data_IF_671939551524
#
_entry.id   IF_671939551524
#
_cell.length_a   1.000
_cell.length_b   1.000
_cell.length_c   1.000
_cell.angle_alpha   90.00
_cell.angle_beta   90.00
_cell.angle_gamma   90.00
#
_symmetry.space_group_name_H-M   'P 1'
#
loop_
_entity.id
_entity.type
_entity.pdbx_description
1 polymer ?
#
# COMPACT_ATOMS: atom_id res chain seq x y z
N UNK A 1 16.44 50.21 -68.44
CA UNK A 1 17.14 48.92 -67.88
C UNK A 1 16.63 48.90 -66.01
N UNK A 2 16.70 47.88 -65.78
CA UNK A 2 16.01 47.20 -64.29
C UNK A 2 15.08 46.21 -64.50
N UNK A 3 15.36 44.74 -64.44
CA UNK A 3 14.36 43.77 -64.24
C UNK A 3 14.50 43.47 -62.56
N UNK A 4 13.20 43.30 -62.27
CA UNK A 4 13.41 43.06 -60.90
C UNK A 4 12.49 41.90 -60.66
N UNK A 5 13.02 40.54 -60.49
CA UNK A 5 12.74 39.57 -60.46
C UNK A 5 12.23 39.34 -58.72
N UNK A 6 11.09 39.62 -58.82
CA UNK A 6 10.62 38.99 -56.81
C UNK A 6 10.38 37.24 -57.08
N UNK A 7 11.33 36.33 -56.42
CA UNK A 7 11.33 35.19 -55.64
C UNK A 7 10.56 35.15 -54.82
N UNK A 8 8.96 34.29 -54.81
CA UNK A 8 8.27 34.18 -53.68
C UNK A 8 8.94 33.00 -52.83
N UNK A 9 9.78 32.65 -51.98
CA UNK A 9 10.20 31.68 -51.33
C UNK A 9 9.04 31.22 -50.62
N UNK A 10 8.00 30.09 -50.52
CA UNK A 10 7.18 29.70 -49.85
C UNK A 10 7.65 28.34 -48.85
N UNK A 11 8.09 29.02 -47.44
CA UNK A 11 7.73 28.00 -46.42
C UNK A 11 7.01 26.88 -46.40
N UNK A 12 7.59 26.16 -46.68
CA UNK A 12 6.19 24.72 -45.88
C UNK A 12 6.40 24.32 -44.75
N UNK A 13 5.83 24.96 -43.70
CA UNK A 13 5.78 24.74 -42.31
C UNK A 13 5.41 23.48 -42.36
N UNK A 14 6.00 22.29 -42.36
CA UNK A 14 5.61 20.77 -42.03
C UNK A 14 5.19 20.55 -40.33
N UNK A 15 3.92 20.84 -40.37
CA UNK A 15 3.23 21.02 -38.26
C UNK A 15 3.76 19.08 -38.54
N UNK A 16 4.26 18.66 -37.93
CA UNK A 16 5.01 17.26 -37.25
C UNK A 16 3.73 17.11 -36.21
N UNK A 17 2.28 16.33 -36.70
CA UNK A 17 1.46 15.62 -35.53
C UNK A 17 2.41 15.17 -34.66
N UNK A 18 3.03 14.96 -33.90
CA UNK A 18 3.04 14.10 -32.86
C UNK A 18 2.51 13.24 -32.20
N UNK A 19 1.70 12.23 -32.62
CA UNK A 19 0.83 11.15 -32.32
C UNK A 19 1.37 10.87 -30.61
N UNK A 20 1.22 11.30 -29.85
CA UNK A 20 1.67 10.92 -28.23
C UNK A 20 0.81 9.31 -28.28
N UNK A 21 1.69 8.47 -28.34
CA UNK A 21 0.89 7.25 -27.58
C UNK A 21 0.62 7.06 -26.55
N UNK A 22 -0.51 7.93 -26.25
CA UNK A 22 -1.41 7.41 -24.86
C UNK A 22 -1.44 5.88 -24.34
N UNK A 23 -0.41 5.51 -23.60
CA UNK A 23 -0.43 4.50 -23.57
C UNK A 23 -2.19 3.88 -22.59
N UNK A 24 -2.96 2.64 -23.10
CA UNK A 24 -4.10 2.62 -22.23
C UNK A 24 -4.08 2.43 -20.84
N UNK A 25 -4.67 2.93 -20.06
CA UNK A 25 -5.13 2.55 -18.55
C UNK A 25 -4.70 1.19 -18.15
N UNK A 26 -3.72 0.79 -17.00
CA UNK A 26 -3.84 -0.55 -16.78
C UNK A 26 -5.11 -1.04 -16.89
N UNK A 27 -5.56 -2.23 -17.54
CA UNK A 27 -6.64 -2.32 -17.48
C UNK A 27 -7.01 -3.35 -16.19
N UNK A 28 -7.69 -4.02 -15.67
CA UNK A 28 -7.98 -4.45 -14.31
C UNK A 28 -8.27 -5.80 -14.39
N UNK A 29 -8.15 -6.91 -14.08
CA UNK A 29 -9.11 -7.94 -13.42
C UNK A 29 -10.40 -7.98 -13.35
N UNK A 30 -11.49 -8.73 -13.49
CA UNK A 30 -12.79 -8.28 -13.02
C UNK A 30 -12.73 -9.01 -11.17
N UNK A 31 -13.47 -8.44 -10.85
CA UNK A 31 -13.30 -8.40 -9.27
C UNK A 31 -13.45 -10.18 -8.85
N UNK A 32 -14.13 -10.86 -9.70
CA UNK A 32 -14.59 -12.25 -9.08
C UNK A 32 -13.71 -12.65 -9.73
N UNK A 33 -12.33 -12.49 -10.63
CA UNK A 33 -11.25 -13.94 -11.57
C UNK A 33 -10.30 -13.26 -10.74
N UNK A 34 -10.05 -12.08 -10.22
CA UNK A 34 -8.73 -11.15 -9.67
C UNK A 34 -8.20 -11.77 -8.75
N UNK A 35 -6.93 -12.62 -8.38
CA UNK A 35 -6.39 -12.91 -7.80
C UNK A 35 -5.06 -12.30 -6.86
N UNK A 36 -4.93 -11.14 -7.34
CA UNK A 36 -3.96 -9.78 -6.86
C UNK A 36 -4.69 -8.61 -6.07
N UNK A 37 -5.63 -8.45 -4.79
CA UNK A 37 -6.30 -7.33 -4.43
C UNK A 37 -5.66 -7.09 -3.26
N UNK A 38 -6.37 -6.17 -2.58
CA UNK A 38 -6.44 -5.66 -1.00
C UNK A 38 -6.53 -7.28 -0.49
N UNK A 39 -6.23 -7.23 0.96
CA UNK A 39 -6.00 -8.64 1.28
C UNK A 39 -5.19 -9.92 1.28
N UNK A 40 -4.77 -9.55 -0.31
CA UNK A 40 -4.01 -11.30 -0.50
C UNK A 40 -2.89 -10.65 0.58
N UNK A 41 -2.61 -12.73 0.83
CA UNK A 41 -1.57 -13.00 1.59
C UNK A 41 -0.11 -12.24 0.74
N UNK A 42 1.21 -11.46 1.12
CA UNK A 42 2.52 -10.84 0.80
C UNK A 42 3.36 -12.09 1.39
N UNK A 43 4.48 -12.73 0.95
CA UNK A 43 5.42 -13.02 2.04
C UNK A 43 6.99 -12.69 0.92
N UNK A 44 7.17 -11.98 2.22
CA UNK A 44 8.82 -11.43 2.17
C UNK A 44 9.55 -12.45 3.01
N UNK A 45 11.00 -12.89 2.17
CA UNK A 45 11.79 -13.76 3.26
C UNK A 45 11.16 -14.80 4.22
N UNK A 46 10.07 -14.85 4.03
CA UNK A 46 9.42 -16.12 5.01
C UNK A 46 8.86 -15.76 6.23
N UNK A 47 8.19 -13.78 5.80
CA UNK A 47 7.60 -13.49 6.74
C UNK A 47 6.07 -12.84 6.45
N UNK A 48 4.82 -13.72 6.73
CA UNK A 48 3.31 -13.30 5.89
C UNK A 48 2.84 -11.86 6.52
N UNK A 49 2.66 -10.97 5.58
CA UNK A 49 1.81 -9.92 5.81
C UNK A 49 0.25 -9.70 4.70
N UNK A 50 -0.59 -8.97 4.91
CA UNK A 50 -1.61 -8.70 4.31
C UNK A 50 -1.35 -7.77 3.10
N UNK A 51 -1.61 -7.78 1.49
CA UNK A 51 -1.73 -6.29 1.60
C UNK A 51 -2.64 -5.06 1.73
N UNK A 52 -2.46 -4.46 1.42
CA UNK A 52 -3.23 -3.04 1.45
C UNK A 52 -4.09 -2.28 0.36
N UNK A 53 -3.33 -1.72 -0.24
CA UNK A 53 -3.99 -1.11 -1.68
C UNK A 53 -3.22 -1.19 -2.77
N UNK A 54 -3.75 -0.88 -3.81
CA UNK A 54 -3.08 -0.56 -5.51
C UNK A 54 -2.59 0.42 -5.71
N UNK A 55 -1.24 1.24 -5.96
CA UNK A 55 -0.75 2.20 -6.72
C UNK A 55 -0.36 1.97 -7.82
N UNK A 56 0.06 3.34 -8.76
CA UNK A 56 0.50 3.27 -9.69
C UNK A 56 1.54 4.24 -10.08
N UNK A 57 2.27 4.68 -10.99
CA UNK A 57 2.83 5.84 -11.97
C UNK A 57 2.77 6.27 -12.97
N UNK A 58 3.45 7.46 -12.86
CA UNK A 58 3.13 8.35 -14.60
C UNK A 58 3.47 6.87 -15.59
N UNK A 59 4.88 5.53 -15.04
CA UNK A 59 5.01 5.00 -16.13
C UNK A 59 3.61 3.69 -16.46
N UNK A 60 2.95 3.65 -15.84
CA UNK A 60 1.76 2.86 -15.53
C UNK A 60 2.36 1.34 -14.79
N UNK A 61 3.75 1.30 -14.07
CA UNK A 61 3.59 0.29 -13.29
C UNK A 61 2.62 0.30 -11.76
N UNK A 62 2.76 -1.19 -11.51
CA UNK A 62 1.23 -1.46 -10.61
C UNK A 62 2.08 -1.59 -9.44
N UNK A 63 1.77 -1.37 -8.23
CA UNK A 63 2.28 -1.31 -7.34
C UNK A 63 0.87 -2.22 -6.12
N UNK A 64 1.40 -2.84 -5.00
CA UNK A 64 0.76 -3.54 -3.98
C UNK A 64 1.43 -2.72 -2.86
N UNK A 65 0.96 -1.83 -1.93
CA UNK A 65 1.23 -1.44 -0.73
C UNK A 65 1.00 -2.77 0.26
N UNK A 66 1.99 -2.46 1.08
CA UNK A 66 2.04 -3.77 2.92
C UNK A 66 2.84 -2.76 4.10
N UNK A 67 2.96 -3.13 5.05
CA UNK A 67 3.61 -2.72 6.05
C UNK A 67 5.67 -2.91 6.03
N UNK A 68 6.20 -1.95 6.00
CA UNK A 68 7.44 -1.99 6.10
C UNK A 68 8.17 -2.84 7.20
N UNK A 69 7.57 -3.31 8.30
CA UNK A 69 8.14 -4.52 8.74
C UNK A 69 7.96 -5.37 8.43
N UNK A 70 7.21 -5.94 8.13
CA UNK A 70 6.79 -7.50 6.74
C UNK A 70 8.26 -7.73 5.80
N UNK A 71 8.87 -6.60 5.73
CA UNK A 71 10.29 -6.61 5.20
C UNK A 71 11.42 -6.34 5.64
N UNK A 72 10.77 -6.50 7.25
CA UNK A 72 11.93 -6.36 8.72
C UNK A 72 12.99 -7.82 8.62
N UNK A 73 14.04 -7.51 9.08
CA UNK A 73 14.74 -9.02 9.78
C UNK A 73 15.16 -8.62 11.22
N UNK A 74 14.14 -7.57 12.27
CA UNK A 74 14.11 -7.58 13.44
C UNK A 74 13.20 -8.54 13.86
N UNK A 75 12.97 -9.04 14.97
CA UNK A 75 11.86 -9.74 15.88
C UNK A 75 10.57 -9.09 15.98
N UNK A 76 9.85 -9.46 16.79
CA UNK A 76 7.92 -8.86 16.84
C UNK A 76 8.55 -7.58 17.66
N UNK A 77 9.73 -7.53 18.74
CA UNK A 77 9.80 -6.25 19.70
C UNK A 77 10.43 -5.06 18.79
N UNK A 78 11.14 -5.51 17.73
CA UNK A 78 11.90 -4.01 16.76
C UNK A 78 11.34 -3.25 15.83
N UNK A 79 10.62 -2.68 16.69
CA UNK A 79 9.43 -1.32 16.17
C UNK A 79 9.57 -0.20 15.57
N UNK A 80 11.37 -0.01 15.75
CA UNK A 80 11.85 1.40 15.45
C UNK A 80 12.90 1.23 14.04
N UNK A 81 11.82 1.92 12.85
CA UNK A 81 12.27 1.40 11.66
C UNK A 81 13.47 2.47 11.29
N UNK A 82 13.90 3.07 11.92
CA UNK A 82 15.27 4.14 11.36
C UNK A 82 16.33 2.94 12.36
N UNK A 83 15.49 1.71 12.84
CA UNK A 83 17.40 1.21 13.19
C UNK A 83 16.89 -0.31 13.61
N UNK A 84 15.53 -0.90 13.12
CA UNK A 84 15.70 -2.17 12.75
C UNK A 84 15.96 -2.43 11.32
N UNK A 85 17.36 -3.91 11.09
CA UNK A 85 17.44 -4.18 9.99
C UNK A 85 16.13 -4.70 8.68
N UNK A 86 16.43 -4.31 7.49
CA UNK A 86 14.90 -4.54 6.22
C UNK A 86 16.12 -5.13 5.24
N UNK A 87 15.06 -5.95 4.70
CA UNK A 87 15.56 -7.06 3.40
C UNK A 87 15.70 -5.54 2.24
N UNK A 88 16.87 -6.40 1.38
CA UNK A 88 17.11 -5.02 0.71
C UNK A 88 15.66 -4.65 -0.60
N UNK A 89 15.90 -3.63 -1.43
CA UNK A 89 15.53 -3.36 -2.08
C UNK A 89 15.75 -4.28 -3.23
N UNK A 90 14.76 -4.84 -4.18
CA UNK A 90 14.95 -5.94 -5.30
C UNK A 90 14.17 -7.17 -4.39
N UNK A 91 14.42 -7.69 -3.22
CA UNK A 91 13.88 -8.56 -2.52
C UNK A 91 12.47 -9.35 -3.56
N UNK A 92 12.48 -10.19 -3.56
CA UNK A 92 11.26 -11.00 -4.06
C UNK A 92 10.10 -11.03 -3.01
N UNK A 93 9.18 -10.78 -3.78
CA UNK A 93 8.05 -10.96 -2.84
C UNK A 93 6.04 -12.01 -3.56
N UNK A 94 6.39 -12.83 -2.59
CA UNK A 94 4.89 -13.66 -3.66
C UNK A 94 3.82 -13.23 -2.87
N UNK A 95 2.76 -13.06 -3.56
CA UNK A 95 1.36 -12.71 -3.42
C UNK A 95 0.76 -14.57 -3.89
N UNK A 96 0.35 -14.58 -2.49
CA UNK A 96 -0.47 -16.09 -1.83
C UNK A 96 -2.19 -16.06 -1.87
N UNK A 97 -2.45 -17.04 -2.21
CA UNK A 97 -4.17 -17.35 -1.10
C UNK A 97 -4.29 -18.66 -0.69
N UNK A 98 -4.90 -18.62 0.70
CA UNK A 98 -4.81 -20.34 1.18
C UNK A 98 -3.96 -20.72 2.25
N UNK A 99 -2.97 -19.43 2.45
CA UNK A 99 -1.79 -19.70 3.41
C UNK A 99 -2.30 -19.80 4.67
N UNK A 100 -1.87 -20.81 5.48
CA UNK A 100 -2.31 -20.91 6.76
C UNK A 100 -0.85 -21.56 7.93
N UNK A 101 -1.10 -21.78 9.03
CA UNK A 101 0.25 -22.52 9.94
C UNK A 101 1.24 -23.42 9.29
N UNK A 102 0.50 -23.84 8.12
CA UNK A 102 0.93 -24.86 7.86
C UNK A 102 1.05 -25.01 6.86
N UNK A 103 0.71 -24.35 5.64
CA UNK A 103 1.21 -23.83 4.39
C UNK A 103 1.38 -22.58 3.67
N UNK A 104 2.12 -22.02 2.95
CA UNK A 104 1.98 -21.06 2.47
C UNK A 104 0.98 -21.09 1.41
N UNK A 105 0.30 -21.62 1.30
CA UNK A 105 -0.84 -21.80 0.36
C UNK A 105 -0.49 -21.06 -1.12
N UNK A 106 -1.48 -21.39 -1.94
CA UNK A 106 -1.12 -21.41 -3.44
C UNK A 106 -0.35 -19.76 -4.34
N UNK A 107 0.67 -20.19 -4.70
CA UNK A 107 1.20 -18.66 -5.16
C UNK A 107 0.13 -18.39 -6.44
N UNK A 108 -0.15 -16.85 -6.11
CA UNK A 108 -1.14 -16.38 -7.10
C UNK A 108 -0.18 -15.06 -8.41
N UNK A 109 1.41 -15.05 -7.84
CA UNK A 109 2.25 -13.96 -8.61
C UNK A 109 3.15 -13.51 -7.48
N UNK A 110 4.14 -13.14 -8.23
CA UNK A 110 4.81 -11.80 -7.96
C UNK A 110 5.41 -10.70 -8.56
N UNK A 111 6.15 -9.96 -7.14
CA UNK A 111 7.02 -8.70 -7.12
C UNK A 111 7.75 -8.53 -6.70
N UNK A 112 8.03 -7.36 -6.83
CA UNK A 112 9.37 -6.95 -6.06
C UNK A 112 9.60 -5.44 -5.14
N UNK A 113 9.97 -5.91 -3.94
CA UNK A 113 9.85 -4.39 -3.12
C UNK A 113 11.13 -3.49 -3.35
N UNK A 114 10.40 -2.65 -4.21
CA UNK A 114 11.16 -1.36 -4.64
C UNK A 114 11.03 -0.31 -3.90
N UNK A 115 10.61 0.03 -2.74
CA UNK A 115 9.93 0.67 -1.81
C UNK A 115 9.72 0.01 -0.39
N UNK A 116 10.45 1.10 0.91
CA UNK A 116 10.53 0.74 2.63
C UNK A 116 10.89 1.85 2.43
N UNK A 117 10.18 2.03 3.57
CA UNK A 117 9.91 3.59 4.55
C UNK A 117 11.29 3.58 5.34
N UNK A 118 11.46 2.63 5.71
CA UNK A 118 12.52 2.33 6.61
C UNK A 118 13.41 2.10 6.20
N UNK A 119 14.00 1.64 5.12
CA UNK A 119 15.01 1.98 4.57
C UNK A 119 15.13 3.48 3.74
N UNK A 120 13.86 3.83 3.61
CA UNK A 120 14.16 5.15 3.04
C UNK A 120 14.33 5.94 4.35
N UNK A 121 13.99 6.11 5.33
CA UNK A 121 14.14 6.90 6.48
C UNK A 121 16.11 6.24 6.95
N UNK A 122 16.29 5.21 6.96
CA UNK A 122 18.02 4.90 7.29
C UNK A 122 18.82 5.73 6.59
N UNK A 123 18.33 5.04 5.16
CA UNK A 123 19.11 5.83 4.23
C UNK A 123 19.51 7.30 4.22
N UNK A 124 18.23 8.35 4.26
CA UNK A 124 18.87 9.59 4.94
C UNK A 124 18.47 10.09 6.42
N UNK A 125 19.71 8.78 7.41
CA UNK A 125 19.84 9.07 8.82
C UNK A 125 18.52 9.64 9.25
N UNK A 126 17.34 9.30 9.43
CA UNK A 126 16.38 10.09 9.98
C UNK A 126 16.90 9.60 11.42
N UNK A 127 16.77 10.45 12.59
CA UNK A 127 17.34 10.64 13.60
C UNK A 127 16.10 9.68 14.62
N UNK A 128 16.78 9.02 15.49
CA UNK A 128 16.39 7.32 15.81
C UNK A 128 15.14 8.04 16.75
N UNK A 129 15.21 9.11 17.28
CA UNK A 129 14.13 9.97 18.14
C UNK A 129 13.22 10.37 17.25
N UNK A 130 12.90 10.31 16.32
CA UNK A 130 11.96 10.88 15.48
C UNK A 130 10.63 9.94 15.24
N UNK A 131 9.47 10.55 15.93
CA UNK A 131 8.24 10.00 15.63
C UNK A 131 8.19 9.31 13.91
N UNK A 132 8.48 9.59 13.30
CA UNK A 132 8.34 9.00 11.52
C UNK A 132 9.29 7.42 11.55
N UNK A 133 10.22 7.26 12.70
CA UNK A 133 10.50 5.75 13.10
C UNK A 133 9.47 4.70 13.63
N UNK A 134 8.45 5.19 13.98
CA UNK A 134 7.95 4.34 15.11
C UNK A 134 6.06 4.87 13.91
N UNK A 135 6.18 5.53 13.03
CA UNK A 135 4.84 5.73 12.43
C UNK A 135 4.65 5.51 11.04
N UNK A 136 6.08 5.37 10.35
CA UNK A 136 5.86 5.22 9.00
C UNK A 136 6.60 4.25 9.07
N UNK A 137 5.72 2.85 8.42
CA UNK A 137 5.72 1.55 8.37
C UNK A 137 5.18 0.89 7.01
N UNK A 138 5.45 1.84 6.05
CA UNK A 138 4.58 1.76 4.11
C UNK A 138 6.14 1.69 3.65
N UNK A 139 5.56 0.59 2.92
CA UNK A 139 6.22 -0.57 1.64
C UNK A 139 5.72 -0.47 0.49
N UNK A 140 6.25 -0.68 -0.80
CA UNK A 140 5.67 -0.83 -2.24
C UNK A 140 6.36 -1.96 -2.34
N UNK A 141 5.92 -3.25 -3.21
CA UNK A 141 5.79 -4.14 -4.28
C UNK A 141 5.43 -3.58 -5.49
N UNK A 142 6.41 -3.83 -6.60
CA UNK A 142 6.21 -3.67 -7.91
C UNK A 142 5.47 -4.85 -8.24
N UNK A 143 4.58 -4.96 -8.87
CA UNK A 143 3.75 -6.02 -9.41
C UNK A 143 4.66 -6.86 -10.87
N UNK A 144 4.79 -7.95 -11.00
CA UNK A 144 5.62 -8.65 -12.15
C UNK A 144 4.72 -8.13 -13.46
N UNK A 145 5.31 -8.03 -14.24
CA UNK A 145 4.69 -7.47 -15.47
C UNK A 145 3.58 -9.01 -16.29
N UNK A 146 3.61 -10.54 -16.03
CA UNK A 146 3.26 -11.12 -16.18
C UNK A 146 2.10 -11.45 -15.03
N UNK A 147 2.02 -10.64 -14.00
CA UNK A 147 0.79 -10.93 -13.09
C UNK A 147 -0.09 -9.59 -13.06
N UNK A 148 0.37 -8.18 -13.44
CA UNK A 148 -0.23 -7.37 -13.58
C UNK A 148 -1.76 -7.13 -13.68
N UNK A 149 -2.54 -7.85 -15.49
CA UNK A 149 -3.17 -8.89 -15.20
C UNK A 149 -4.43 -9.68 -14.88
N UNK A 150 -3.41 -9.88 -12.99
CA UNK A 150 -4.29 -10.22 -11.89
C UNK A 150 -4.79 -9.64 -10.94
N UNK A 151 -4.22 -8.74 -11.06
CA UNK A 151 -4.82 -7.28 -9.93
C UNK A 151 -5.94 -7.03 -10.05
N UNK A 152 -6.47 -6.30 -9.13
CA UNK A 152 -7.45 -5.32 -9.03
C UNK A 152 -7.45 -4.55 -7.77
N UNK A 153 -7.38 -3.50 -7.79
CA UNK A 153 -7.68 -2.18 -6.57
C UNK A 153 -9.00 -2.49 -5.48
N UNK A 154 -9.84 -3.01 -5.79
CA UNK A 154 -11.25 -3.35 -5.13
C UNK A 154 -10.84 -4.34 -4.00
N UNK A 155 -11.50 -3.38 -2.68
CA UNK A 155 -11.39 -4.05 -1.73
C UNK A 155 -12.43 -4.90 -1.42
N UNK A 156 -12.15 -6.59 -1.16
CA UNK A 156 -13.08 -7.61 -0.93
C UNK A 156 -14.02 -7.42 0.13
N UNK A 157 -15.51 -7.73 -0.34
CA UNK A 157 -16.58 -7.39 0.46
C UNK A 157 -17.22 -5.68 0.72
N UNK A 158 -15.73 -4.55 1.12
CA UNK A 158 -16.12 -3.47 0.97
C UNK A 158 -16.42 -2.83 0.00
N UNK A 159 -15.45 -2.87 -1.42
CA UNK A 159 -15.46 -2.06 -2.55
C UNK A 159 -14.27 -0.82 -2.14
N UNK A 160 -14.31 0.15 -3.24
CA UNK A 160 -13.08 1.42 -2.71
C UNK A 160 -12.11 0.56 -3.08
N UNK A 161 -10.71 1.27 -2.73
CA UNK A 161 -10.85 2.71 -1.94
C UNK A 161 -11.12 3.73 -2.95
N UNK A 162 -11.94 4.79 -2.65
CA UNK A 162 -12.35 6.23 -3.53
C UNK A 162 -11.73 7.19 -3.70
N UNK A 163 -10.38 7.15 -2.34
CA UNK A 163 -9.19 8.68 -2.84
C UNK A 163 -8.48 7.95 -1.32
N UNK A 164 -7.50 8.68 -1.82
CA UNK A 164 -6.31 8.57 -0.52
C UNK A 164 -6.56 9.24 0.45
N UNK A 165 -6.72 9.26 1.54
CA UNK A 165 -6.63 10.20 2.97
C UNK A 165 -7.79 10.66 2.95
N UNK A 166 -7.96 11.72 3.29
CA UNK A 166 -9.22 12.56 3.85
C UNK A 166 -8.96 13.98 5.09
N UNK A 167 -10.32 14.52 5.60
CA UNK A 167 -10.20 15.15 6.67
C UNK A 167 -9.60 13.98 8.57
N UNK A 168 -8.65 14.78 9.37
CA UNK A 168 -7.93 13.88 10.45
C UNK A 168 -9.65 12.94 10.71
N UNK A 169 -9.34 11.90 11.35
CA UNK A 169 -10.30 10.94 11.77
C UNK A 169 -10.02 11.25 13.21
N UNK A 170 -11.32 11.82 13.77
CA UNK A 170 -11.79 11.88 15.15
C UNK A 170 -11.93 10.50 15.70
N UNK A 171 -12.25 10.39 17.09
CA UNK A 171 -12.68 9.47 18.34
C UNK A 171 -13.57 8.94 17.58
N UNK A 172 -13.85 7.88 18.07
CA UNK A 172 -15.03 6.96 17.56
C UNK A 172 -15.44 6.70 15.73
N UNK A 173 -14.39 7.54 14.92
CA UNK A 173 -14.44 7.17 13.89
C UNK A 173 -14.58 5.73 13.48
N UNK A 174 -15.65 5.40 12.00
CA UNK A 174 -15.75 4.30 11.77
C UNK A 174 -14.50 3.63 10.85
N UNK A 175 -13.99 2.44 11.01
CA UNK A 175 -12.93 2.00 10.18
C UNK A 175 -13.10 0.64 9.71
N UNK A 176 -13.12 0.20 8.75
CA UNK A 176 -13.48 -1.10 7.63
C UNK A 176 -11.92 -1.37 6.96
N UNK A 177 -11.63 -3.25 6.96
CA UNK A 177 -10.31 -3.50 6.79
C UNK A 177 -10.63 -4.74 6.50
N UNK A 178 -9.66 -5.33 5.46
CA UNK A 178 -9.29 -6.71 5.08
C UNK A 178 -8.23 -7.48 5.53
N UNK A 179 -8.35 -8.40 6.75
CA UNK A 179 -7.08 -9.10 7.16
C UNK A 179 -6.73 -10.32 6.94
N UNK A 180 -5.97 -10.74 6.64
CA UNK A 180 -5.65 -12.62 6.16
C UNK A 180 -4.62 -13.37 6.71
N UNK A 181 -4.22 -13.17 8.04
CA UNK A 181 -3.34 -13.81 8.62
C UNK A 181 -3.21 -15.25 8.30
N UNK A 182 -1.89 -15.99 8.51
CA UNK A 182 -2.40 -17.18 8.02
C UNK A 182 -2.12 -18.33 9.21
N UNK A 183 -2.24 -17.49 10.66
CA UNK A 183 -2.53 -18.02 12.21
C UNK A 183 -4.00 -18.55 11.85
N UNK A 184 -4.93 -18.45 11.50
CA UNK A 184 -6.27 -18.22 10.91
C UNK A 184 -6.77 -19.57 11.21
N UNK A 185 -7.04 -20.75 11.55
CA UNK A 185 -7.62 -21.94 11.24
C UNK A 185 -8.43 -21.89 10.02
N UNK A 186 -8.04 -21.17 8.98
CA UNK A 186 -8.83 -21.63 7.56
C UNK A 186 -10.01 -20.66 7.46
N UNK A 187 -10.32 -19.68 6.15
CA UNK A 187 -10.34 -20.24 4.91
C UNK A 187 -9.73 -19.39 3.66
N UNK A 188 -8.53 -18.88 4.38
CA UNK A 188 -7.33 -18.80 3.18
C UNK A 188 -8.32 -17.81 2.05
N UNK A 189 -9.07 -16.71 2.50
CA UNK A 189 -9.79 -15.63 1.92
C UNK A 189 -9.86 -14.73 3.01
N UNK A 190 -9.45 -13.33 3.04
CA UNK A 190 -9.18 -12.52 4.19
C UNK A 190 -10.48 -12.33 4.67
N UNK A 191 -10.63 -12.21 5.80
CA UNK A 191 -11.88 -11.67 6.89
C UNK A 191 -12.39 -10.05 6.67
N UNK A 192 -13.03 -9.74 6.44
CA UNK A 192 -13.69 -8.44 6.55
C UNK A 192 -14.02 -7.94 7.92
N UNK A 193 -13.26 -7.15 8.05
CA UNK A 193 -13.46 -6.36 9.64
C UNK A 193 -13.69 -4.75 9.61
N UNK A 194 -14.77 -4.15 11.16
CA UNK A 194 -14.47 -3.12 11.34
C UNK A 194 -13.70 -2.77 12.28
N UNK A 195 -14.07 -1.49 12.62
CA UNK A 195 -13.24 -0.98 13.69
C UNK A 195 -13.55 0.40 14.01
N UNK A 196 -13.09 1.50 15.04
CA UNK A 196 -12.87 2.88 15.20
C UNK A 196 -11.93 2.85 15.47
N UNK A 197 -11.49 4.58 15.23
CA UNK A 197 -10.48 4.85 16.18
C UNK A 197 -10.64 5.32 17.86
N UNK A 198 -9.53 5.35 18.44
CA UNK A 198 -9.20 5.87 20.16
C UNK A 198 -8.82 7.38 20.34
N UNK A 199 -7.89 7.55 19.32
CA UNK A 199 -6.89 8.80 19.02
C UNK A 199 -5.90 8.72 17.83
N UNK A 200 -5.92 9.62 17.78
CA UNK A 200 -4.70 10.25 16.94
C UNK A 200 -3.29 10.07 17.52
N UNK A 201 -2.28 10.07 17.29
CA UNK A 201 -0.84 10.01 17.58
C UNK A 201 -0.55 11.56 17.80
N UNK A 202 -0.06 11.92 18.86
CA UNK A 202 0.30 13.38 18.61
C UNK A 202 1.37 13.94 18.05
N UNK A 203 1.91 13.31 17.11
CA UNK A 203 2.84 13.90 16.25
C UNK A 203 1.99 13.95 14.70
N UNK A 204 0.77 12.84 14.25
CA UNK A 204 0.10 13.07 14.11
C UNK A 204 0.33 12.25 12.86
N UNK A 205 1.17 11.20 12.68
CA UNK A 205 1.58 10.09 11.68
C UNK A 205 1.07 9.02 11.76
N UNK A 206 0.02 8.57 12.85
CA UNK A 206 -0.87 7.44 13.06
C UNK A 206 -2.12 7.87 14.36
N UNK A 207 -2.63 7.07 13.85
CA UNK A 207 -3.91 6.43 14.60
C UNK A 207 -4.21 5.33 15.72
N UNK A 208 -4.20 5.12 16.84
CA UNK A 208 -4.72 4.38 17.70
C UNK A 208 -6.06 3.89 17.98
N UNK A 209 -6.25 2.18 17.84
CA UNK A 209 -7.60 1.93 17.16
C UNK A 209 -8.31 0.58 17.92
N UNK A 210 -9.85 0.68 18.09
CA UNK A 210 -10.49 -0.12 18.08
C UNK A 210 -10.66 -1.26 17.64
N UNK A 211 -10.44 -2.83 17.03
CA UNK A 211 -10.24 -3.56 15.68
C UNK A 211 -11.41 -4.30 16.06
N UNK A 212 -12.33 -4.70 16.11
CA UNK A 212 -12.97 -6.24 16.14
C UNK A 212 -12.86 -7.45 15.56
N UNK A 213 -12.32 -8.55 16.97
CA UNK A 213 -11.79 -9.65 16.98
C UNK A 213 -10.47 -9.40 16.93
N UNK A 214 -9.42 -8.24 17.17
CA UNK A 214 -8.44 -7.83 17.71
C UNK A 214 -7.11 -8.00 16.01
N UNK A 215 -5.82 -7.55 16.19
CA UNK A 215 -5.14 -7.95 15.38
C UNK A 215 -3.69 -8.95 15.45
N UNK A 216 -3.74 -10.14 14.44
CA UNK A 216 -3.21 -11.20 15.29
C UNK A 216 -2.02 -11.15 13.58
N UNK A 217 -1.12 -11.37 14.06
CA UNK A 217 0.33 -11.36 13.26
C UNK A 217 -0.20 -12.23 11.38
N UNK A 218 0.57 -11.81 10.66
CA UNK A 218 0.22 -11.77 9.32
C UNK A 218 -1.41 -11.07 9.01
N UNK A 219 -1.71 -10.15 9.62
CA UNK A 219 -2.91 -8.83 9.42
C UNK A 219 -2.10 -7.81 9.46
N UNK A 220 -0.61 -7.51 9.67
CA UNK A 220 -0.02 -6.33 9.41
C UNK A 220 0.22 -6.13 7.91
N UNK A 221 0.20 -5.07 7.59
CA UNK A 221 0.03 -4.15 6.29
C UNK A 221 -1.35 -4.27 6.03
N UNK A 222 -2.65 -4.83 6.24
CA UNK A 222 -4.05 -4.64 5.88
C UNK A 222 -4.22 -3.12 5.72
N UNK A 223 -5.12 -2.81 4.66
CA UNK A 223 -5.50 -1.45 4.66
C UNK A 223 -6.59 -1.29 5.47
N UNK A 224 -6.76 0.25 5.88
CA UNK A 224 -7.98 0.80 6.56
C UNK A 224 -8.89 1.65 5.70
N UNK A 225 -10.17 1.93 5.37
CA UNK A 225 -10.83 2.51 4.57
C UNK A 225 -11.84 3.25 6.02
N UNK A 226 -11.98 4.47 5.61
CA UNK A 226 -13.15 5.47 6.29
C UNK A 226 -14.75 4.97 5.84
N UNK A 227 -15.85 5.47 6.46
CA UNK A 227 -17.09 5.35 6.37
C UNK A 227 -17.43 6.26 4.64
N UNK A 228 -16.61 6.68 4.23
CA UNK A 228 -16.71 7.02 2.61
C UNK A 228 -15.59 6.32 1.71
N UNK A 229 -15.18 5.10 2.47
CA UNK A 229 -14.04 4.35 1.48
C UNK A 229 -12.99 5.05 1.21
N UNK A 230 -12.54 5.98 1.77
CA UNK A 230 -11.15 6.78 1.27
C UNK A 230 -9.92 5.54 2.24
N UNK A 231 -8.96 5.86 1.72
CA UNK A 231 -7.91 5.12 2.26
C UNK A 231 -7.12 6.01 3.51
N UNK A 232 -7.23 5.38 4.44
CA UNK A 232 -6.69 6.07 5.51
C UNK A 232 -5.66 5.48 6.74
N UNK A 233 -5.12 4.26 6.41
CA UNK A 233 -3.86 4.12 6.92
C UNK A 233 -3.48 2.41 6.62
N UNK A 234 -2.22 2.08 7.29
CA UNK A 234 -2.01 0.31 6.98
C UNK A 234 -1.51 0.22 8.81
N UNK A 235 -2.08 -1.32 9.18
CA UNK A 235 -2.00 -2.13 10.18
C UNK A 235 -0.43 -1.84 9.92
N UNK A 236 -0.23 -1.41 11.14
CA UNK A 236 1.60 -1.49 11.79
C UNK A 236 0.81 -1.61 13.21
N UNK A 237 1.58 -3.55 13.38
CA UNK A 237 1.18 -4.11 14.58
C UNK A 237 2.01 -4.25 15.64
N UNK A 238 2.76 -2.84 15.58
CA UNK A 238 4.20 -2.27 16.27
C UNK A 238 4.02 -2.48 17.92
N UNK A 239 2.61 -3.08 18.62
CA UNK A 239 2.38 -3.63 19.61
C UNK A 239 2.39 -4.87 20.57
N UNK A 240 3.22 -5.67 19.63
CA UNK A 240 3.10 -6.95 19.89
C UNK A 240 4.61 -7.15 20.81
N UNK A 241 4.33 -6.49 21.50
CA UNK A 241 5.77 -6.46 22.59
C UNK A 241 5.89 -6.00 24.12
N UNK A 242 4.87 -5.25 24.16
CA UNK A 242 5.24 -3.77 25.15
C UNK A 242 3.64 -3.43 25.69
N UNK A 243 3.18 -5.34 26.26
CA UNK A 243 1.99 -4.92 27.49
C UNK A 243 2.69 -4.08 28.70
N UNK A 244 2.09 -2.93 28.21
CA UNK A 244 2.10 -2.14 29.49
C UNK A 244 0.88 -1.54 29.90
N UNK A 245 0.23 -2.61 30.43
CA UNK A 245 -1.43 -2.20 30.77
C UNK A 245 -2.83 -2.73 30.03
N UNK A 246 -2.40 -4.15 29.53
CA UNK A 246 -3.69 -5.31 29.18
C UNK A 246 -4.76 -4.53 28.00
N UNK A 247 -4.20 -4.11 27.52
CA UNK A 247 -5.45 -3.54 26.27
C UNK A 247 -4.24 -3.37 25.18
N UNK A 248 -4.57 -4.71 24.49
CA UNK A 248 -3.92 -5.00 22.59
C UNK A 248 -4.63 -3.42 21.92
N UNK A 249 -4.29 -2.82 22.12
CA UNK A 249 -4.35 -1.67 21.12
C UNK A 249 -3.12 -1.53 20.02
N UNK A 250 -4.18 -1.49 18.61
CA UNK A 250 -3.69 -1.83 17.16
C UNK A 250 -3.38 -0.03 16.97
N UNK A 251 -2.36 -0.69 15.73
CA UNK A 251 -1.96 1.33 15.33
C UNK A 251 -1.99 0.93 14.01
N UNK A 252 -2.65 2.13 12.96
CA UNK A 252 -2.57 2.20 11.48
C UNK A 252 -1.81 3.58 11.37
N UNK A 253 -0.95 4.01 10.83
CA UNK A 253 -0.10 4.74 10.19
C UNK A 253 -0.79 5.76 9.28
N UNK A 254 -0.87 7.20 9.24
CA UNK A 254 -1.37 7.55 8.30
C UNK A 254 -1.09 7.48 6.97
N UNK A 255 -1.52 7.09 5.89
CA UNK A 255 -1.57 6.35 4.63
C UNK A 255 -1.68 7.70 3.60
N UNK A 256 -2.08 8.84 4.09
CA UNK A 256 -2.19 9.87 3.03
C UNK A 256 -0.18 10.97 3.39
N UNK A 257 -0.30 10.51 4.69
CA UNK A 257 1.05 11.22 5.12
C UNK A 257 2.20 9.88 4.36
N UNK A 258 2.36 8.54 4.83
CA UNK A 258 2.77 7.52 4.15
C UNK A 258 3.63 7.83 2.54
N UNK A 259 1.55 8.01 1.70
CA UNK A 259 2.04 8.27 0.60
C UNK A 259 2.82 9.76 0.34
N UNK A 260 2.98 10.60 1.27
CA UNK A 260 3.61 11.57 0.42
C UNK A 260 4.96 12.03 0.94
N UNK A 261 5.22 11.43 2.19
CA UNK A 261 6.69 11.01 2.45
C UNK A 261 7.40 10.29 1.42
N UNK A 262 6.56 9.22 0.92
CA UNK A 262 7.22 8.14 -0.69
C UNK A 262 6.96 8.89 -1.99
N UNK A 263 6.02 10.15 -1.57
CA UNK A 263 6.18 10.77 -3.21
C UNK A 263 7.61 11.83 -2.94
N UNK A 264 7.84 12.17 -1.97
CA UNK A 264 9.63 13.15 -1.42
C UNK A 264 10.34 12.54 -1.57
N UNK A 265 10.45 11.39 -1.25
CA UNK A 265 11.85 10.34 -1.08
C UNK A 265 11.89 9.46 -1.89
N UNK A 266 11.09 9.14 -2.81
CA UNK A 266 11.30 8.10 -3.68
C UNK A 266 10.27 8.34 -5.25
N UNK A 267 9.10 8.63 -5.60
CA UNK A 267 8.42 8.35 -6.65
C UNK A 267 7.90 9.48 -6.59
N UNK A 268 7.42 10.73 -6.86
CA UNK A 268 6.50 11.90 -7.03
C UNK A 268 5.01 11.48 -8.06
N UNK A 269 5.10 11.13 -9.01
CA UNK A 269 3.90 10.18 -9.23
C UNK A 269 3.53 9.04 -8.83
N UNK A 270 3.90 8.40 -7.90
CA UNK A 270 3.18 7.60 -6.74
C UNK A 270 1.68 8.24 -6.57
N UNK A 271 0.60 6.88 -6.94
CA UNK A 271 -0.92 7.73 -7.07
C UNK A 271 -1.84 6.16 -6.78
N UNK A 272 -2.32 6.17 -5.95
CA UNK A 272 -3.49 5.29 -5.26
C UNK A 272 -4.26 5.09 -6.44
N UNK A 273 -4.37 4.21 -7.08
CA UNK A 273 -5.79 3.42 -7.64
C UNK A 273 -7.02 3.29 -6.94
N UNK A 274 -8.35 4.18 -7.68
CA UNK A 274 -9.28 3.50 -7.01
C UNK A 274 -10.12 2.40 -7.53
N UNK A 275 -10.88 1.36 -6.25
CA UNK A 275 -11.59 0.87 -6.74
C UNK A 275 -12.15 0.61 -8.20
N UNK A 276 -12.60 -0.55 -8.24
CA UNK A 276 -13.23 -0.91 -9.70
C UNK A 276 -14.66 -1.06 -8.98
N UNK A 277 -15.32 -1.26 -7.89
CA UNK A 277 -16.51 -1.03 -7.45
C UNK A 277 -16.49 0.11 -6.21
N UNK A 278 -17.88 0.73 -5.98
CA UNK A 278 -18.00 1.36 -5.47
C UNK A 278 -17.69 1.28 -3.98
N UNK A 279 -17.49 2.16 -2.76
CA UNK A 279 -17.42 1.51 -1.32
C UNK A 279 -18.98 1.32 -1.00
N UNK A 280 -19.19 0.43 -0.06
CA UNK A 280 -20.45 0.03 0.77
C UNK A 280 -20.04 -0.25 2.34
N UNK A 281 -20.64 -0.36 2.98
CA UNK A 281 -20.44 -0.83 4.43
C UNK A 281 -21.66 -2.20 4.62
N UNK A 282 -22.13 -2.57 3.96
CA UNK A 282 -23.05 -3.37 4.15
C UNK A 282 -23.06 -4.37 2.76
#
# INVERSE_FOLDING_TARGET
MQRVLVVLLALLLGVSAFSGSGAAAPTWAPVSTAKIRPGVQMYTAGAQCTANFVFTDAARNVYVGYAAHCAGKGDSNDVNGCTTPSNPLGTTVEFRTGGTLFSAGALVGRGTLVYSSWLAMQRRRVSHASPLCLWNDFALVRVSAADRGKVNPTVPHWGGPASLGGPVLTPRSPLYTLGNSSLRFGTGFGTAKTGSVIRRDASGYGYQIKKSGGGIPGDSGSGFLDARGRARGVLSTLTIGLGIGGLVTNTIGDLGFEVAWARQVWLRSLTLVPGTQPFRTS
#
